data_IF_765121280961
#
_entry.id   IF_765121280961
#
_cell.length_a   1.000
_cell.length_b   1.000
_cell.length_c   1.000
_cell.angle_alpha   90.00
_cell.angle_beta   90.00
_cell.angle_gamma   90.00
#
_symmetry.space_group_name_H-M   'P 1'
#
loop_
_entity.id
_entity.type
_entity.pdbx_description
1 polymer ?
#
# COMPACT_ATOMS: atom_id res chain seq x y z
N UNK A 1 23.80 7.54 11.64
CA UNK A 1 23.13 6.71 10.44
C UNK A 1 22.88 8.07 9.60
N UNK A 2 22.99 7.33 7.80
CA UNK A 2 22.39 8.38 7.11
C UNK A 2 21.12 8.23 7.24
N UNK A 3 20.37 9.28 7.38
CA UNK A 3 18.76 9.41 6.74
C UNK A 3 18.60 8.79 5.38
N UNK A 4 17.59 8.10 5.70
CA UNK A 4 16.92 7.82 4.21
C UNK A 4 16.43 9.04 2.82
N UNK A 5 16.58 9.20 1.64
CA UNK A 5 16.16 9.89 1.26
C UNK A 5 14.50 10.61 1.37
N UNK A 6 13.72 9.83 1.80
CA UNK A 6 13.02 10.33 2.40
C UNK A 6 12.49 10.90 3.74
N UNK A 7 13.41 10.11 4.69
CA UNK A 7 13.58 11.04 5.88
C UNK A 7 14.35 12.17 5.91
N UNK A 8 15.68 12.53 4.89
CA UNK A 8 16.26 13.84 5.04
C UNK A 8 15.15 14.90 4.11
N UNK A 9 14.12 14.78 3.15
CA UNK A 9 13.40 15.38 2.53
C UNK A 9 12.25 15.84 3.65
N UNK A 10 11.81 14.77 4.80
CA UNK A 10 10.78 14.98 5.44
C UNK A 10 11.45 16.30 6.82
N UNK A 11 12.63 15.91 7.19
CA UNK A 11 13.42 16.87 7.80
C UNK A 11 13.46 18.67 7.50
N UNK A 12 13.73 18.09 6.29
CA UNK A 12 13.95 19.82 5.30
C UNK A 12 12.95 20.38 5.28
N UNK A 13 11.73 19.87 4.97
CA UNK A 13 10.91 20.31 4.75
C UNK A 13 10.05 21.02 6.17
N UNK A 14 10.22 20.11 7.02
CA UNK A 14 9.87 20.60 8.49
C UNK A 14 10.36 22.10 9.38
N UNK A 15 11.85 21.92 8.82
CA UNK A 15 12.87 22.86 9.25
C UNK A 15 12.20 24.17 8.55
N UNK A 16 12.00 24.35 7.04
CA UNK A 16 11.42 25.21 6.39
C UNK A 16 10.46 25.90 6.75
N UNK A 17 9.25 24.79 6.69
CA UNK A 17 7.60 25.41 6.33
C UNK A 17 6.71 24.55 7.65
N UNK A 18 7.48 24.64 9.18
CA UNK A 18 7.35 23.98 10.35
C UNK A 18 6.86 22.91 10.47
N UNK A 19 6.05 22.50 11.29
CA UNK A 19 5.58 20.30 11.45
C UNK A 19 4.12 20.21 10.55
N UNK A 20 3.19 21.30 10.48
CA UNK A 20 2.19 21.07 9.94
C UNK A 20 2.90 20.32 8.57
N UNK A 21 3.76 20.72 7.56
CA UNK A 21 3.91 19.63 6.22
C UNK A 21 3.92 18.84 6.40
N UNK A 22 3.83 17.81 7.39
CA UNK A 22 4.11 16.33 7.47
C UNK A 22 3.14 16.01 7.05
N UNK A 23 2.09 16.35 7.55
CA UNK A 23 1.04 16.13 6.94
C UNK A 23 0.62 15.78 5.53
N UNK A 24 1.03 16.62 4.81
CA UNK A 24 1.53 16.09 2.98
C UNK A 24 2.63 16.04 2.67
N UNK A 25 3.78 15.59 3.51
CA UNK A 25 4.90 15.14 3.09
C UNK A 25 5.32 14.24 2.06
N UNK A 26 4.20 13.04 1.74
CA UNK A 26 3.98 12.52 0.96
C UNK A 26 3.47 12.64 -0.68
N UNK A 27 2.49 13.33 -0.53
CA UNK A 27 2.67 14.30 -2.03
C UNK A 27 3.69 15.20 -2.40
N UNK A 28 4.37 15.83 -1.31
CA UNK A 28 5.03 16.61 -1.69
C UNK A 28 6.85 16.11 -2.17
N UNK A 29 6.70 15.09 -1.51
CA UNK A 29 7.49 14.28 -2.13
C UNK A 29 7.57 13.16 -3.55
N UNK A 30 6.45 12.72 -3.77
CA UNK A 30 6.24 12.42 -5.14
C UNK A 30 5.77 13.43 -5.91
N UNK A 31 5.09 14.44 -5.78
CA UNK A 31 5.11 15.57 -6.70
C UNK A 31 6.27 16.26 -6.87
N UNK A 32 7.12 16.77 -6.07
CA UNK A 32 8.94 17.24 -6.64
C UNK A 32 9.65 16.13 -7.49
N UNK A 33 8.98 15.13 -7.38
CA UNK A 33 10.02 14.33 -8.41
C UNK A 33 9.31 14.23 -9.90
N UNK A 34 8.03 15.00 -10.10
CA UNK A 34 7.23 15.31 -11.37
C UNK A 34 7.99 16.56 -12.35
N UNK A 35 7.68 16.70 -13.17
CA UNK A 35 8.03 18.04 -14.32
C UNK A 35 7.02 19.08 -13.79
N UNK A 36 7.39 20.35 -13.42
CA UNK A 36 6.51 21.19 -12.76
C UNK A 36 5.64 20.93 -12.02
N UNK A 37 6.14 21.18 -10.89
CA UNK A 37 5.37 20.45 -9.59
C UNK A 37 4.66 21.30 -8.93
N UNK A 38 4.90 22.97 -9.12
CA UNK A 38 3.60 23.63 -8.99
C UNK A 38 2.27 23.88 -9.55
N UNK A 39 2.99 24.12 -10.86
CA UNK A 39 1.29 23.75 -11.70
C UNK A 39 0.83 22.46 -11.69
N UNK A 40 1.59 21.70 -11.41
CA UNK A 40 0.45 20.14 -10.96
C UNK A 40 0.12 20.16 -9.50
N UNK A 41 0.51 21.08 -8.52
CA UNK A 41 -0.11 21.28 -6.83
C UNK A 41 -1.24 22.33 -7.44
N UNK A 42 -1.43 23.40 -8.31
CA UNK A 42 -2.38 24.18 -8.43
C UNK A 42 -3.44 23.05 -8.78
N UNK A 43 -3.28 22.31 -10.15
CA UNK A 43 -4.35 21.64 -10.69
C UNK A 43 -5.32 20.49 -10.18
N UNK A 44 -4.43 19.88 -9.01
CA UNK A 44 -4.35 19.24 -8.12
C UNK A 44 -5.43 19.51 -7.30
N UNK A 45 -5.16 20.84 -6.85
CA UNK A 45 -6.32 22.03 -5.54
C UNK A 45 -7.12 22.25 -6.20
N UNK A 46 -7.48 22.48 -7.41
CA UNK A 46 -8.48 22.96 -8.19
C UNK A 46 -9.42 21.62 -8.50
N UNK A 47 -8.90 20.63 -8.58
CA UNK A 47 -9.65 19.48 -9.06
C UNK A 47 -10.20 18.99 -7.69
N UNK A 48 -9.64 18.66 -6.46
CA UNK A 48 -10.30 18.39 -5.26
C UNK A 48 -11.14 19.40 -4.64
N UNK A 49 -10.98 20.79 -4.95
CA UNK A 49 -12.02 21.92 -4.76
C UNK A 49 -13.56 21.35 -5.07
N UNK A 50 -13.38 21.29 -7.17
CA UNK A 50 -14.09 21.20 -7.71
C UNK A 50 -15.29 19.60 -7.49
N UNK A 51 -14.38 18.26 -6.89
CA UNK A 51 -14.69 17.39 -6.21
C UNK A 51 -15.39 17.55 -4.97
N UNK A 52 -15.07 18.28 -4.04
CA UNK A 52 -15.64 18.83 -2.77
C UNK A 52 -16.54 19.66 -2.55
N UNK A 53 -17.02 20.37 -4.15
CA UNK A 53 -17.51 21.76 -4.00
C UNK A 53 -19.54 20.68 -4.93
N UNK A 54 -19.16 19.48 -4.99
CA UNK A 54 -19.94 18.54 -5.23
C UNK A 54 -21.00 17.79 -4.41
N UNK A 55 -22.57 18.18 -4.47
CA UNK A 55 -23.57 17.96 -2.89
C UNK A 55 -23.16 16.24 -3.22
N UNK A 56 -23.00 16.23 -1.66
CA UNK A 56 -23.12 15.17 -0.85
C UNK A 56 -24.25 14.47 -1.01
N UNK A 57 -24.87 13.15 -1.37
CA UNK A 57 -25.41 11.88 -1.26
C UNK A 57 -25.92 11.92 0.22
N UNK A 58 -26.46 12.68 0.99
CA UNK A 58 -26.39 12.00 2.47
C UNK A 58 -27.23 10.98 2.37
N UNK A 59 -26.85 9.66 2.83
CA UNK A 59 -27.36 8.70 3.12
C UNK A 59 -27.72 8.28 4.28
N UNK A 60 -28.95 8.38 4.80
CA UNK A 60 -29.06 8.02 6.20
C UNK A 60 -28.23 6.78 6.60
N UNK A 61 -27.42 7.23 7.90
CA UNK A 61 -26.81 6.30 8.43
C UNK A 61 -27.01 5.28 9.19
N UNK A 62 -27.16 3.80 9.83
CA UNK A 62 -27.78 3.24 10.77
C UNK A 62 -27.33 4.10 12.07
N UNK A 63 -28.05 4.07 13.45
CA UNK A 63 -28.11 4.87 14.66
C UNK A 63 -27.04 3.08 15.05
N UNK A 64 -26.17 4.03 15.76
CA UNK A 64 -25.28 3.31 16.52
C UNK A 64 -23.70 3.18 16.17
N UNK A 65 -22.97 2.31 16.98
CA UNK A 65 -21.04 2.73 17.20
C UNK A 65 -20.81 1.72 15.45
N UNK A 66 -19.80 3.33 14.74
CA UNK A 66 -20.03 2.58 13.27
C UNK A 66 -18.37 2.01 13.06
N UNK A 67 -18.24 1.20 12.03
CA UNK A 67 -16.58 1.04 11.42
C UNK A 67 -16.28 1.76 10.41
N UNK A 68 -15.67 2.91 10.21
CA UNK A 68 -15.83 3.58 9.07
C UNK A 68 -14.93 3.10 8.10
N UNK A 69 -14.95 2.52 7.09
CA UNK A 69 -13.85 1.59 6.22
C UNK A 69 -13.06 3.00 5.39
N UNK A 70 -11.97 3.60 5.32
CA UNK A 70 -11.80 4.78 4.79
C UNK A 70 -11.22 3.88 3.10
N UNK A 71 -11.97 4.33 1.84
CA UNK A 71 -11.29 3.69 0.90
C UNK A 71 -11.25 4.66 -0.32
N UNK A 72 -10.10 4.58 -0.13
CA UNK A 72 -9.33 5.80 -1.34
C UNK A 72 -8.29 5.18 -2.80
N UNK A 73 -8.35 3.62 -2.79
CA UNK A 73 -8.34 3.03 -3.83
C UNK A 73 -8.82 2.11 -4.25
N UNK A 74 -8.68 1.50 -5.24
CA UNK A 74 -9.78 0.01 -5.77
C UNK A 74 -8.78 -0.93 -5.43
N UNK A 75 -9.28 -2.03 -6.06
CA UNK A 75 -8.66 -3.08 -6.23
C UNK A 75 -8.01 -3.76 -4.74
N UNK A 76 -6.71 -4.81 -5.23
CA UNK A 76 -5.92 -5.41 -3.52
C UNK A 76 -5.29 -4.57 -2.89
N UNK A 77 -4.74 -3.33 -3.58
CA UNK A 77 -4.12 -1.97 -2.75
C UNK A 77 -5.17 -1.13 -1.94
N UNK A 78 -6.68 -1.48 -2.19
CA UNK A 78 -7.77 -0.60 -2.03
C UNK A 78 -8.65 -1.52 -1.39
N UNK A 79 -9.99 -1.13 -1.67
CA UNK A 79 -11.12 -1.64 -1.24
C UNK A 79 -11.28 -3.14 -0.75
N UNK A 80 -10.52 -3.65 -1.69
CA UNK A 80 -10.24 -5.02 -1.37
C UNK A 80 -9.32 -5.65 0.08
N UNK A 81 -8.50 -5.00 0.18
CA UNK A 81 -7.59 -5.04 1.20
C UNK A 81 -8.62 -4.57 2.56
N UNK A 82 -9.10 -3.57 2.72
CA UNK A 82 -9.85 -3.36 3.65
C UNK A 82 -11.74 -4.08 3.39
N UNK A 83 -12.41 -4.72 2.45
CA UNK A 83 -13.35 -5.56 2.68
C UNK A 83 -12.70 -6.57 3.39
N UNK A 84 -11.73 -7.30 3.41
CA UNK A 84 -11.18 -8.11 4.69
C UNK A 84 -11.37 -8.03 6.09
N UNK A 85 -11.83 -6.99 6.54
CA UNK A 85 -12.01 -6.31 7.91
C UNK A 85 -13.48 -6.66 7.89
N UNK A 86 -14.05 -6.84 7.59
CA UNK A 86 -15.99 -7.06 7.35
C UNK A 86 -16.02 -8.50 8.44
N UNK A 87 -15.56 -9.45 8.09
CA UNK A 87 -16.04 -10.21 9.25
C UNK A 87 -15.60 -10.32 10.85
N UNK A 88 -14.37 -9.00 10.69
CA UNK A 88 -14.12 -9.05 12.55
C UNK A 88 -14.61 -7.70 12.58
N UNK A 89 -15.09 -6.92 11.85
CA UNK A 89 -15.92 -6.05 12.10
C UNK A 89 -17.59 -6.22 12.61
N UNK A 90 -18.08 -7.03 11.80
CA UNK A 90 -19.48 -7.67 11.93
C UNK A 90 -19.09 -8.50 13.62
N UNK A 91 -18.14 -9.40 13.46
CA UNK A 91 -17.67 -10.29 14.80
C UNK A 91 -18.10 -8.98 16.36
N UNK A 92 -17.53 -7.95 16.07
CA UNK A 92 -17.46 -7.03 17.04
C UNK A 92 -18.68 -6.40 16.90
N UNK A 93 -19.57 -6.38 16.40
CA UNK A 93 -21.22 -5.46 16.90
C UNK A 93 -21.08 -3.96 16.15
N UNK A 94 -20.34 -4.08 15.44
CA UNK A 94 -20.11 -2.88 14.27
C UNK A 94 -20.71 -2.31 13.16
N UNK A 95 -21.25 -1.70 13.23
CA UNK A 95 -21.81 -1.40 11.50
C UNK A 95 -20.84 -1.07 10.89
N UNK A 96 -20.67 -1.58 9.77
CA UNK A 96 -19.77 -1.30 8.76
C UNK A 96 -19.98 -0.05 8.12
N UNK A 97 -19.48 0.85 7.39
CA UNK A 97 -19.91 1.88 6.44
C UNK A 97 -18.63 2.33 5.34
N UNK A 98 -18.32 2.47 4.49
CA UNK A 98 -17.81 3.03 3.41
C UNK A 98 -17.32 4.50 3.91
N UNK A 99 -16.42 4.84 3.77
CA UNK A 99 -15.75 6.26 3.42
C UNK A 99 -15.09 6.40 2.21
N UNK A 100 -15.57 6.30 1.47
CA UNK A 100 -15.21 6.26 -0.17
C UNK A 100 -14.81 7.91 -0.93
N UNK A 101 -13.63 7.33 -1.39
CA UNK A 101 -13.00 8.67 -2.29
C UNK A 101 -14.20 9.43 -3.43
N UNK A 102 -14.72 10.24 -3.55
CA UNK A 102 -15.52 10.43 -4.35
C UNK A 102 -14.99 9.62 -6.57
N UNK A 103 -13.79 9.61 -6.33
CA UNK A 103 -13.51 9.13 -7.82
C UNK A 103 -13.73 7.91 -7.90
N UNK A 104 -13.89 6.79 -7.24
CA UNK A 104 -13.65 5.41 -6.81
C UNK A 104 -14.95 5.17 -7.38
N UNK A 105 -15.54 3.99 -8.12
CA UNK A 105 -17.24 3.74 -8.90
C UNK A 105 -17.84 2.86 -7.97
N UNK A 106 -18.89 3.64 -7.69
CA UNK A 106 -19.70 3.55 -6.81
C UNK A 106 -20.04 1.36 -6.31
N UNK A 107 -20.01 1.00 -7.89
CA UNK A 107 -20.16 -0.90 -8.04
C UNK A 107 -18.99 -1.41 -7.32
N UNK A 108 -17.68 -0.69 -6.60
CA UNK A 108 -16.03 -1.38 -5.70
C UNK A 108 -17.26 -2.31 -4.51
N UNK A 109 -17.91 -1.90 -3.71
CA UNK A 109 -18.99 -1.55 -2.79
C UNK A 109 -20.20 -2.56 -2.73
N UNK A 110 -19.96 -3.60 -1.91
CA UNK A 110 -21.40 -4.12 -1.72
C UNK A 110 -22.49 -3.30 -1.24
N UNK A 111 -24.10 -3.75 -2.27
CA UNK A 111 -24.70 -3.01 -1.91
C UNK A 111 -25.34 -3.26 -0.65
N UNK A 112 -25.00 -3.49 0.27
CA UNK A 112 -25.76 -3.88 1.47
C UNK A 112 -24.54 -3.24 2.68
N UNK A 113 -23.79 -2.51 2.21
CA UNK A 113 -22.65 -1.56 3.28
C UNK A 113 -23.00 -0.09 2.58
N UNK A 114 -23.60 0.56 3.46
CA UNK A 114 -24.02 2.12 3.58
C UNK A 114 -22.32 2.94 3.03
N UNK A 115 -22.65 3.73 1.76
CA UNK A 115 -21.57 4.33 1.40
C UNK A 115 -21.67 5.94 1.44
N UNK A 116 -20.55 6.61 2.03
CA UNK A 116 -20.49 8.34 2.29
C UNK A 116 -19.57 8.67 1.36
N UNK A 117 -19.43 10.02 0.67
CA UNK A 117 -18.86 10.53 -0.29
C UNK A 117 -18.59 12.13 0.63
N UNK A 118 -17.16 12.48 0.89
CA UNK A 118 -17.12 13.94 0.83
C UNK A 118 -17.40 14.50 -0.30
N UNK A 119 -18.05 15.83 0.00
CA UNK A 119 -18.74 16.72 -0.72
C UNK A 119 -19.61 17.65 0.23
N UNK A 120 -19.85 18.75 -0.65
CA UNK A 120 -21.27 19.91 -0.01
C UNK A 120 -20.06 20.69 0.47
N UNK A 121 -18.97 20.89 0.51
CA UNK A 121 -18.12 22.14 0.55
C UNK A 121 -18.41 22.94 -0.14
N UNK A 122 -18.94 24.33 0.00
CA UNK A 122 -19.63 25.26 -1.12
C UNK A 122 -17.96 26.05 -1.43
N UNK A 123 -17.83 26.82 -2.36
CA UNK A 123 -16.21 26.88 -2.84
C UNK A 123 -15.80 28.35 -2.10
N UNK A 124 -16.56 29.08 -0.84
CA UNK A 124 -16.49 29.32 0.05
C UNK A 124 -15.27 29.60 1.14
N UNK A 125 -15.44 27.79 1.04
CA UNK A 125 -13.82 27.03 1.65
C UNK A 125 -12.84 27.32 1.50
N UNK A 126 -12.60 27.96 -0.03
CA UNK A 126 -11.24 27.91 -0.45
C UNK A 126 -10.11 28.77 0.08
N UNK A 127 -8.92 28.73 0.87
CA UNK A 127 -8.27 29.58 0.68
C UNK A 127 -7.70 30.44 -0.25
N UNK A 128 -7.79 31.12 -0.52
CA UNK A 128 -6.75 31.81 -1.69
C UNK A 128 -5.36 32.05 -1.53
N UNK A 129 -4.47 32.25 -0.60
CA UNK A 129 -3.61 31.98 -0.32
C UNK A 129 -3.00 30.94 -0.54
N UNK A 130 -3.83 30.01 -0.48
CA UNK A 130 -3.28 28.22 -0.77
C UNK A 130 -3.39 28.04 -2.32
N UNK A 131 -3.51 29.13 -3.10
CA UNK A 131 -3.54 29.25 -4.58
C UNK A 131 -2.35 29.91 -4.86
N UNK A 132 -2.25 30.77 -4.27
CA UNK A 132 -1.51 32.03 -5.00
C UNK A 132 0.06 31.58 -4.03
N UNK A 133 -0.23 31.09 -3.27
CA UNK A 133 0.78 29.83 -3.05
C UNK A 133 1.62 29.36 -3.62
N UNK A 134 3.40 28.95 -3.36
CA UNK A 134 3.67 28.04 -3.97
C UNK A 134 3.18 26.33 -3.81
N UNK A 135 3.38 25.43 -4.65
CA UNK A 135 3.70 23.81 -4.58
C UNK A 135 3.06 23.61 -2.93
N UNK A 136 4.20 23.75 -1.84
CA UNK A 136 3.95 23.45 -0.45
C UNK A 136 2.71 24.03 0.03
N UNK A 137 2.18 25.14 -0.44
CA UNK A 137 0.81 25.86 0.48
C UNK A 137 -0.40 25.83 -0.30
N UNK A 138 -0.22 24.94 -1.88
CA UNK A 138 -1.42 24.24 -1.96
C UNK A 138 -1.26 22.88 -1.83
N UNK A 139 -0.72 22.03 -1.28
CA UNK A 139 -0.66 20.64 -0.60
C UNK A 139 -1.50 20.96 0.62
N UNK A 140 -1.02 22.21 1.51
CA UNK A 140 -1.59 22.29 2.67
C UNK A 140 -3.18 23.07 2.84
N UNK A 141 -3.40 23.80 1.21
CA UNK A 141 -4.71 24.28 1.41
C UNK A 141 -5.98 23.02 1.09
N UNK A 142 -5.12 21.72 0.15
CA UNK A 142 -6.08 20.49 -0.32
C UNK A 142 -6.05 19.53 1.02
N UNK A 143 -5.16 19.70 1.83
CA UNK A 143 -5.35 18.99 3.11
C UNK A 143 -6.34 19.23 4.73
N UNK A 144 -6.25 20.88 4.36
CA UNK A 144 -7.39 21.68 4.77
C UNK A 144 -8.78 21.29 4.34
N UNK A 145 -8.88 21.19 3.22
CA UNK A 145 -10.03 20.92 2.52
C UNK A 145 -10.93 19.51 2.62
N UNK A 146 -9.86 18.70 2.26
CA UNK A 146 -10.30 17.16 2.90
C UNK A 146 -10.63 17.11 4.32
N UNK A 147 -10.00 17.55 5.11
CA UNK A 147 -9.92 17.67 6.53
C UNK A 147 -11.34 17.98 7.19
N UNK A 148 -12.14 19.34 6.37
CA UNK A 148 -13.43 19.91 6.94
C UNK A 148 -14.50 18.63 5.99
N UNK A 149 -14.31 18.12 4.46
CA UNK A 149 -15.21 17.32 4.34
C UNK A 149 -15.35 16.48 4.91
N UNK A 150 -14.22 15.80 5.64
CA UNK A 150 -14.11 14.32 6.09
C UNK A 150 -14.92 14.60 7.95
N UNK A 151 -14.81 15.66 8.06
CA UNK A 151 -15.61 16.26 9.43
C UNK A 151 -16.73 16.45 9.64
N UNK A 152 -17.14 16.91 8.29
CA UNK A 152 -18.47 17.40 7.96
C UNK A 152 -19.80 16.08 8.00
N UNK A 153 -19.00 15.22 7.44
CA UNK A 153 -18.79 13.90 7.52
C UNK A 153 -18.37 13.65 9.02
N UNK A 154 -19.09 12.53 9.78
CA UNK A 154 -18.38 11.91 10.65
C UNK A 154 -19.08 13.15 11.67
N UNK A 155 -19.45 14.29 11.72
CA UNK A 155 -20.07 15.03 12.38
C UNK A 155 -21.60 14.37 13.76
N UNK A 156 -21.40 14.31 14.76
CA UNK A 156 -22.07 14.06 15.21
C UNK A 156 -22.75 12.36 15.82
N UNK A 157 -21.38 11.50 14.68
CA UNK A 157 -21.22 10.29 14.92
C UNK A 157 -20.20 9.23 15.48
N UNK A 158 -19.74 8.53 15.87
CA UNK A 158 -19.36 7.41 16.83
C UNK A 158 -18.95 6.32 16.31
N UNK A 159 -17.31 6.22 16.14
CA UNK A 159 -16.74 4.86 16.16
C UNK A 159 -15.56 4.96 15.73
N UNK A 160 -14.65 3.92 14.39
CA UNK A 160 -13.87 3.62 14.45
C UNK A 160 -13.26 3.72 12.97
N UNK A 161 -12.02 3.91 12.68
CA UNK A 161 -11.75 4.62 11.51
C UNK A 161 -10.91 3.17 11.26
N UNK A 162 -11.02 2.71 10.10
CA UNK A 162 -10.26 1.28 9.64
C UNK A 162 -9.92 2.16 8.25
N UNK A 163 -8.40 1.95 7.84
CA UNK A 163 -7.76 2.56 7.18
C UNK A 163 -6.78 1.85 6.31
N UNK A 164 -6.66 1.67 5.13
CA UNK A 164 -5.75 1.36 4.13
C UNK A 164 -4.55 2.58 4.32
N UNK A 165 -3.40 1.90 4.32
CA UNK A 165 -1.93 3.27 4.71
C UNK A 165 -1.77 3.34 3.17
N UNK A 166 -2.29 4.45 2.73
CA UNK A 166 -2.19 5.51 1.49
C UNK A 166 -1.78 6.72 1.92
N UNK A 167 -1.03 7.59 1.03
CA UNK A 167 -0.52 8.88 0.77
C UNK A 167 -1.67 9.62 0.34
N UNK A 168 -3.34 9.12 0.25
CA UNK A 168 -3.90 10.00 -0.31
C UNK A 168 -4.59 10.99 0.91
N UNK A 169 -4.68 12.36 0.10
CA UNK A 169 -5.19 13.49 1.29
C UNK A 169 -6.44 13.19 2.08
N UNK A 170 -7.26 12.34 1.64
CA UNK A 170 -8.16 11.77 2.54
C UNK A 170 -8.29 10.88 3.25
N UNK A 171 -7.52 9.71 3.21
CA UNK A 171 -6.72 8.97 4.60
C UNK A 171 -6.49 10.03 5.53
N UNK A 172 -5.03 10.73 4.82
CA UNK A 172 -4.48 11.94 5.94
C UNK A 172 -5.62 12.45 6.93
N UNK A 173 -6.61 13.23 5.88
CA UNK A 173 -7.59 13.94 6.72
C UNK A 173 -8.44 12.92 7.61
N UNK A 174 -8.65 11.84 7.39
CA UNK A 174 -9.76 11.43 8.23
C UNK A 174 -8.80 10.90 9.45
N UNK A 175 -7.33 11.02 9.63
CA UNK A 175 -6.69 10.44 11.17
C UNK A 175 -7.13 11.81 11.80
N UNK A 176 -7.33 12.94 11.33
CA UNK A 176 -7.54 14.30 12.08
C UNK A 176 -9.13 14.40 12.70
N UNK A 177 -10.05 13.27 12.11
CA UNK A 177 -11.28 13.41 13.13
C UNK A 177 -11.12 12.91 14.68
N UNK A 178 -9.91 13.02 15.39
CA UNK A 178 -10.30 12.21 16.62
C UNK A 178 -10.79 11.15 17.19
N UNK A 179 -10.83 10.57 15.92
CA UNK A 179 -11.51 9.18 16.38
C UNK A 179 -10.54 8.07 16.41
N UNK A 180 -10.91 7.02 16.97
CA UNK A 180 -9.61 5.70 17.30
C UNK A 180 -9.19 5.11 15.79
N UNK A 181 -8.56 5.26 15.21
CA UNK A 181 -7.71 4.68 14.44
C UNK A 181 -7.19 3.57 14.22
N UNK A 182 -7.45 2.46 12.90
CA UNK A 182 -6.69 1.39 13.02
C UNK A 182 -6.03 1.24 11.48
N UNK A 183 -5.33 0.92 11.47
CA UNK A 183 -4.85 0.98 9.85
C UNK A 183 -3.94 -0.81 9.77
N UNK A 184 -4.70 -0.92 8.40
CA UNK A 184 -4.95 -2.00 7.56
C UNK A 184 -3.23 -1.92 6.90
N UNK A 185 -2.56 -1.45 7.08
CA UNK A 185 -1.51 -1.93 6.39
C UNK A 185 -1.27 -3.18 5.84
N UNK A 186 -0.42 -2.88 4.63
CA UNK A 186 0.16 -4.22 4.16
C UNK A 186 0.66 -5.19 4.51
N UNK A 187 0.97 -4.99 5.92
CA UNK A 187 1.99 -5.74 7.34
C UNK A 187 3.50 -5.32 7.25
N UNK A 188 3.59 -4.20 6.25
CA UNK A 188 5.24 -3.85 6.31
C UNK A 188 5.60 -2.30 6.14
N UNK A 189 6.38 -1.92 7.13
CA UNK A 189 6.75 -0.76 7.42
C UNK A 189 7.39 -0.42 6.03
N UNK A 190 7.38 0.86 5.51
CA UNK A 190 7.91 1.43 4.93
C UNK A 190 8.41 2.74 5.25
N UNK A 191 9.40 3.38 4.82
CA UNK A 191 10.26 4.77 5.18
C UNK A 191 8.92 6.02 4.79
N UNK A 192 8.16 5.78 3.28
CA UNK A 192 7.24 6.53 3.14
C UNK A 192 6.12 6.58 4.35
N UNK A 193 5.68 5.09 4.53
CA UNK A 193 4.67 5.56 5.51
C UNK A 193 4.96 5.31 7.15
N UNK A 194 6.47 6.16 7.12
CA UNK A 194 6.52 6.28 8.50
C UNK A 194 6.53 8.06 9.05
N UNK A 195 6.60 8.51 9.70
CA UNK A 195 5.49 7.42 11.22
C UNK A 195 4.38 6.82 11.02
N UNK A 196 4.19 5.72 11.81
CA UNK A 196 3.31 5.06 12.07
C UNK A 196 1.76 5.95 12.61
N UNK A 197 0.97 6.20 11.67
CA UNK A 197 0.08 7.66 12.31
C UNK A 197 -1.30 6.92 13.25
N UNK A 198 -1.97 5.85 12.36
CA UNK A 198 -2.89 5.25 13.09
C UNK A 198 -2.64 4.95 14.32
N UNK A 199 -3.79 4.78 15.38
CA UNK A 199 -3.45 4.67 16.40
C UNK A 199 -2.71 2.63 17.21
N UNK A 200 -3.77 1.63 16.04
CA UNK A 200 -3.34 0.78 15.88
C UNK A 200 -2.67 0.49 14.55
N UNK A 201 -2.35 -0.96 14.66
CA UNK A 201 -1.17 -1.24 13.19
C UNK A 201 -2.06 -2.81 13.18
N UNK A 202 -2.29 -2.91 12.14
CA UNK A 202 -2.77 -4.74 11.92
C UNK A 202 -1.57 -4.86 11.45
N UNK A 203 -0.85 -6.26 11.89
CA UNK A 203 0.09 -6.89 11.24
C UNK A 203 0.24 -8.77 10.87
N UNK A 204 0.69 -8.32 10.20
CA UNK A 204 0.25 -10.14 9.26
C UNK A 204 0.96 -11.34 10.00
N UNK A 205 1.79 -10.96 10.93
CA UNK A 205 2.92 -12.01 11.25
C UNK A 205 3.78 -11.87 12.26
N UNK A 206 5.11 -12.33 13.00
CA UNK A 206 5.97 -12.20 13.38
C UNK A 206 7.01 -11.47 13.01
N UNK A 207 7.39 -12.06 11.60
CA UNK A 207 8.20 -10.97 10.75
C UNK A 207 7.77 -9.30 10.75
N UNK A 208 6.76 -8.73 10.45
CA UNK A 208 5.68 -7.51 10.03
C UNK A 208 5.89 -7.34 11.39
N UNK A 209 5.65 -8.26 12.79
CA UNK A 209 5.62 -6.95 14.05
C UNK A 209 7.27 -7.00 14.79
N UNK A 210 7.98 -7.60 14.19
CA UNK A 210 9.32 -7.59 14.38
C UNK A 210 9.71 -5.68 13.54
N UNK A 211 9.70 -6.00 12.55
CA UNK A 211 9.89 -5.07 11.42
C UNK A 211 9.27 -3.36 12.10
N UNK A 212 7.98 -3.16 12.75
CA UNK A 212 7.42 -2.76 13.26
C UNK A 212 8.21 -1.95 14.38
N UNK A 213 8.33 -2.87 15.13
CA UNK A 213 9.19 -2.53 16.41
C UNK A 213 10.24 -1.85 16.60
N UNK A 214 10.98 -2.85 15.48
CA UNK A 214 12.53 -2.33 15.50
C UNK A 214 12.46 -0.59 14.21
N UNK A 215 11.37 -0.55 13.88
CA UNK A 215 10.93 1.15 13.40
C UNK A 215 10.41 2.19 14.72
N UNK A 216 10.54 1.71 15.92
CA UNK A 216 10.40 2.40 17.30
C UNK A 216 8.76 2.61 17.43
N UNK A 217 7.17 1.72 16.64
CA UNK A 217 6.19 1.29 16.99
C UNK A 217 6.11 0.46 18.53
N UNK A 218 4.93 0.83 19.36
CA UNK A 218 5.03 0.29 20.46
C UNK A 218 4.09 -0.74 20.21
N UNK A 219 4.82 -1.89 20.99
CA UNK A 219 3.60 -3.03 21.16
C UNK A 219 2.66 -3.61 21.17
N UNK A 220 2.03 -2.72 22.15
CA UNK A 220 0.49 -2.44 22.12
C UNK A 220 -0.17 -1.87 22.09
N UNK A 221 0.69 -0.81 20.26
CA UNK A 221 0.06 -0.49 19.20
C UNK A 221 -0.03 -1.54 17.88
N UNK A 222 0.81 -2.76 18.33
CA UNK A 222 0.42 -3.48 16.87
C UNK A 222 -0.60 -5.02 17.19
N UNK A 223 -1.51 -4.81 16.46
CA UNK A 223 -1.88 -6.24 16.21
C UNK A 223 -1.80 -7.51 15.06
N UNK A 224 -1.67 -8.64 15.75
CA UNK A 224 -1.38 -9.54 14.47
C UNK A 224 -2.60 -9.65 14.28
N UNK A 225 -2.93 -9.86 13.03
CA UNK A 225 -3.79 -10.68 12.31
C UNK A 225 -3.66 -10.44 10.72
N UNK A 226 -3.13 -11.75 9.98
CA UNK A 226 -3.13 -11.58 8.85
C UNK A 226 -4.61 -11.49 7.61
N UNK A 227 -5.69 -11.28 8.68
CA UNK A 227 -7.53 -10.88 8.09
C UNK A 227 -7.39 -12.20 6.77
N UNK A 228 -7.09 -13.59 6.61
CA UNK A 228 -6.90 -14.06 5.89
C UNK A 228 -6.11 -14.13 4.65
N UNK A 229 -4.81 -13.18 5.04
CA UNK A 229 -3.69 -13.40 3.94
C UNK A 229 -3.05 -14.44 4.32
N UNK A 230 -2.37 -15.37 3.10
CA UNK A 230 -1.91 -16.50 3.89
C UNK A 230 -3.04 -17.38 4.02
N UNK A 231 -4.24 -17.53 4.34
CA UNK A 231 -4.95 -18.37 4.91
C UNK A 231 -5.15 -18.95 3.40
N UNK A 232 -4.72 -20.38 3.44
CA UNK A 232 -4.71 -21.33 2.27
C UNK A 232 -3.47 -22.25 2.69
N UNK A 233 -3.64 -23.78 2.71
CA UNK A 233 -2.20 -24.63 2.50
C UNK A 233 -1.41 -23.90 1.01
N UNK A 234 -0.55 -22.81 1.18
CA UNK A 234 0.26 -22.77 0.52
C UNK A 234 0.78 -23.68 0.37
N UNK A 235 0.75 -24.60 -0.97
CA UNK A 235 1.26 -25.47 -1.42
C UNK A 235 2.69 -24.65 -2.24
N UNK A 236 3.59 -24.81 -1.89
CA UNK A 236 5.00 -24.68 -2.18
C UNK A 236 4.77 -24.52 -3.58
N UNK A 237 5.32 -23.60 -4.44
CA UNK A 237 5.12 -24.14 -5.86
C UNK A 237 5.50 -25.79 -6.70
N UNK A 238 4.21 -26.13 -7.06
CA UNK A 238 4.37 -27.15 -7.87
C UNK A 238 5.13 -27.92 -8.96
N UNK A 239 6.53 -28.56 -9.35
CA UNK A 239 6.75 -28.56 -9.86
C UNK A 239 7.94 -26.94 -10.89
N UNK A 240 8.53 -27.45 -11.59
CA UNK A 240 9.55 -26.20 -12.73
C UNK A 240 8.68 -25.40 -13.12
N UNK A 241 9.42 -24.11 -12.74
CA UNK A 241 9.01 -23.01 -13.64
C UNK A 241 8.54 -22.99 -14.94
N UNK A 242 7.56 -22.47 -15.50
CA UNK A 242 7.13 -22.16 -17.04
C UNK A 242 7.61 -20.98 -17.91
N UNK A 243 7.76 -20.35 -16.85
CA UNK A 243 7.88 -18.58 -17.22
C UNK A 243 8.90 -17.69 -16.50
N UNK A 244 9.60 -17.03 -17.19
CA UNK A 244 10.13 -16.28 -16.40
C UNK A 244 9.72 -14.31 -16.70
N UNK A 245 9.83 -14.49 -15.05
CA UNK A 245 8.97 -12.77 -15.14
C UNK A 245 9.78 -11.82 -13.96
N UNK A 246 9.62 -10.82 -14.37
CA UNK A 246 10.10 -9.58 -13.53
C UNK A 246 9.32 -8.57 -13.12
N UNK A 247 9.41 -8.34 -11.84
CA UNK A 247 7.66 -7.23 -11.36
C UNK A 247 8.55 -6.05 -12.02
N UNK A 248 7.72 -5.08 -12.19
CA UNK A 248 8.22 -3.40 -12.84
C UNK A 248 8.01 -3.20 -11.56
N UNK A 249 8.60 -1.81 -11.22
CA UNK A 249 8.43 -0.81 -10.33
C UNK A 249 9.10 0.30 -10.42
N UNK A 250 9.32 1.03 -11.51
CA UNK A 250 9.94 2.05 -11.93
C UNK A 250 9.83 2.97 -11.35
N UNK A 251 8.11 3.47 -11.42
CA UNK A 251 7.67 4.45 -10.51
C UNK A 251 7.87 4.59 -8.80
N UNK A 252 8.43 2.89 -8.25
CA UNK A 252 9.01 3.19 -6.67
C UNK A 252 10.34 3.87 -6.43
N UNK A 253 9.92 5.37 -6.37
CA UNK A 253 11.27 6.70 -6.59
C UNK A 253 12.26 6.28 -5.19
N UNK A 254 10.77 5.82 -4.22
CA UNK A 254 11.58 5.82 -2.84
C UNK A 254 12.46 4.86 -2.61
N UNK A 255 12.69 4.19 -3.61
CA UNK A 255 14.23 3.17 -3.98
C UNK A 255 14.98 3.70 -4.39
N UNK A 256 14.86 5.17 -4.43
CA UNK A 256 15.92 6.17 -4.95
C UNK A 256 16.27 6.61 -6.68
N UNK A 257 16.98 7.35 -7.08
CA UNK A 257 16.72 7.86 -7.97
C UNK A 257 17.33 6.70 -9.44
N UNK A 258 17.98 5.61 -8.97
CA UNK A 258 19.16 4.73 -9.73
C UNK A 258 17.79 3.15 -10.02
N UNK A 259 17.36 3.00 -9.29
CA UNK A 259 16.34 1.85 -9.49
C UNK A 259 15.34 1.61 -10.56
N UNK A 260 15.49 2.85 -11.38
CA UNK A 260 14.83 2.66 -12.76
C UNK A 260 15.78 2.26 -14.07
N UNK A 261 16.80 2.74 -13.54
CA UNK A 261 17.82 2.82 -14.51
C UNK A 261 18.48 0.86 -14.13
N UNK A 262 18.98 0.48 -12.62
CA UNK A 262 19.16 -0.46 -12.60
C UNK A 262 17.99 -1.72 -13.15
N UNK A 263 16.98 -1.51 -12.94
CA UNK A 263 15.53 -2.44 -13.44
C UNK A 263 15.63 -2.58 -15.14
N UNK A 264 15.65 -1.52 -15.76
CA UNK A 264 16.01 -1.87 -16.87
C UNK A 264 17.03 -2.45 -17.51
N UNK A 265 18.43 -2.41 -16.89
CA UNK A 265 19.55 -2.71 -17.56
C UNK A 265 19.15 -4.30 -17.07
N UNK A 266 18.94 -4.76 -16.14
CA UNK A 266 18.78 -6.17 -15.40
C UNK A 266 17.66 -6.66 -16.45
N UNK A 267 16.57 -5.90 -17.18
CA UNK A 267 15.51 -6.16 -17.62
C UNK A 267 16.01 -6.55 -19.04
N UNK A 268 16.81 -5.98 -19.69
CA UNK A 268 17.79 -6.13 -21.08
C UNK A 268 18.52 -6.86 -20.92
N UNK A 269 19.32 -7.21 -19.82
CA UNK A 269 20.41 -8.39 -19.91
C UNK A 269 19.59 -9.94 -19.86
N UNK A 270 18.17 -10.00 -19.29
CA UNK A 270 17.60 -11.13 -19.01
C UNK A 270 17.21 -11.50 -20.39
N UNK A 271 16.68 -10.31 -21.03
CA UNK A 271 15.91 -10.36 -22.40
C UNK A 271 17.27 -11.01 -23.13
N UNK A 272 18.02 -10.83 -23.16
CA UNK A 272 19.33 -11.14 -24.36
C UNK A 272 19.29 -12.69 -23.47
N UNK A 273 19.27 -13.19 -22.42
CA UNK A 273 19.72 -14.60 -22.25
C UNK A 273 18.28 -15.68 -22.49
N UNK A 274 17.36 -14.53 -21.98
CA UNK A 274 15.85 -15.51 -22.98
C UNK A 274 14.44 -14.11 -23.55
N UNK A 275 14.55 -14.45 -24.27
CA UNK A 275 13.65 -14.09 -25.36
C UNK A 275 11.92 -13.99 -24.95
N UNK A 276 11.37 -15.13 -24.07
CA UNK A 276 10.49 -15.21 -23.98
C UNK A 276 9.78 -14.89 -22.14
N UNK A 277 11.01 -13.92 -21.66
CA UNK A 277 10.52 -13.40 -20.25
C UNK A 277 9.42 -12.25 -20.50
N UNK A 278 8.80 -12.30 -19.39
CA UNK A 278 7.89 -11.24 -19.33
C UNK A 278 7.95 -10.10 -18.60
N UNK A 279 7.87 -8.88 -18.60
CA UNK A 279 7.57 -8.02 -17.26
C UNK A 279 6.32 -7.40 -17.39
N UNK A 280 6.14 -7.83 -15.57
CA UNK A 280 4.80 -7.38 -15.23
C UNK A 280 4.59 -6.12 -14.74
N UNK A 281 3.82 -5.45 -15.60
CA UNK A 281 3.78 -3.39 -15.18
C UNK A 281 3.29 -3.11 -13.91
N UNK A 282 3.75 -2.73 -13.47
CA UNK A 282 2.66 -1.85 -12.52
C UNK A 282 1.83 -0.96 -12.77
N UNK A 283 0.22 -0.87 -12.57
CA UNK A 283 -0.99 -0.32 -13.22
C UNK A 283 -0.45 1.00 -14.04
N UNK A 284 0.59 1.79 -13.21
CA UNK A 284 0.86 3.13 -13.38
C UNK A 284 1.79 3.12 -14.77
N UNK A 285 2.09 1.98 -15.29
CA UNK A 285 3.55 1.89 -16.72
C UNK A 285 2.24 1.28 -17.66
N UNK A 286 1.20 1.44 -17.54
CA UNK A 286 0.72 0.41 -19.00
C UNK A 286 0.14 1.68 -20.10
N UNK A 287 0.03 2.86 -20.12
CA UNK A 287 0.60 3.91 -21.21
C UNK A 287 1.74 3.81 -21.86
N UNK A 288 3.32 3.87 -21.15
CA UNK A 288 4.01 3.66 -21.20
C UNK A 288 5.46 2.88 -20.66
N UNK A 289 5.74 2.20 -20.91
CA UNK A 289 6.49 1.20 -20.33
C UNK A 289 7.89 1.40 -20.51
N UNK A 290 9.50 1.61 -19.90
CA UNK A 290 10.62 1.61 -20.62
C UNK A 290 10.99 0.62 -20.86
N UNK A 291 10.66 -0.40 -21.11
CA UNK A 291 10.84 -1.58 -21.59
C UNK A 291 11.36 -1.85 -23.10
N UNK A 292 11.01 -1.51 -23.95
CA UNK A 292 11.33 -1.41 -25.44
C UNK A 292 10.24 -2.61 -25.67
N UNK A 293 10.91 -3.91 -27.06
CA UNK A 293 10.43 -4.59 -27.44
C UNK A 293 9.91 -5.96 -26.40
N UNK A 294 10.68 -5.48 -24.93
CA UNK A 294 9.75 -6.74 -24.09
C UNK A 294 8.89 -7.27 -23.61
N UNK A 295 8.13 -8.35 -24.04
CA UNK A 295 7.14 -8.59 -23.47
C UNK A 295 6.29 -8.57 -22.45
N UNK A 296 4.95 -7.24 -22.05
CA UNK A 296 4.85 -7.12 -20.77
C UNK A 296 3.12 -7.58 -20.61
N UNK A 297 2.84 -7.57 -19.26
CA UNK A 297 1.94 -8.03 -18.90
C UNK A 297 1.16 -6.87 -18.19
N UNK A 298 -0.25 -6.60 -17.99
CA UNK A 298 -0.89 -5.16 -17.03
C UNK A 298 -1.46 -6.26 -16.03
N UNK A 299 -1.58 -5.91 -14.89
CA UNK A 299 -2.70 -6.05 -14.05
C UNK A 299 -3.94 -6.61 -14.80
N UNK A 300 -5.06 -7.52 -14.13
CA UNK A 300 -4.85 -8.64 -13.46
C UNK A 300 -3.38 -9.56 -14.53
N UNK A 301 -2.58 -9.74 -13.99
CA UNK A 301 -1.53 -10.56 -14.53
C UNK A 301 -1.98 -12.12 -14.68
N UNK A 302 -2.06 -12.53 -15.96
CA UNK A 302 -2.28 -13.62 -16.37
C UNK A 302 -1.21 -14.66 -16.25
N UNK A 303 0.36 -14.27 -16.29
CA UNK A 303 0.99 -15.36 -15.47
C UNK A 303 1.16 -15.59 -14.25
N UNK A 304 0.18 -14.67 -12.94
CA UNK A 304 0.20 -14.86 -11.55
C UNK A 304 -0.99 -15.55 -11.52
N UNK A 305 -2.06 -15.55 -12.17
CA UNK A 305 -3.25 -16.97 -13.13
C UNK A 305 -3.22 -17.81 -13.27
N UNK A 306 -2.38 -18.18 -14.02
CA UNK A 306 -2.03 -19.52 -14.56
C UNK A 306 -1.13 -20.62 -13.60
N UNK A 307 -2.15 -22.03 -13.50
CA UNK A 307 -1.85 -22.90 -12.38
C UNK A 307 -0.62 -23.26 -12.31
N UNK A 308 0.34 -23.08 -13.64
CA UNK A 308 1.43 -23.40 -13.96
C UNK A 308 2.39 -22.82 -13.24
N UNK A 309 3.64 -23.06 -12.32
CA UNK A 309 4.60 -22.00 -11.74
C UNK A 309 5.37 -21.31 -12.59
N UNK A 310 5.48 -19.97 -12.05
CA UNK A 310 6.45 -18.84 -13.16
C UNK A 310 7.42 -18.84 -11.91
N UNK A 311 8.70 -18.45 -12.33
CA UNK A 311 9.52 -17.62 -11.55
C UNK A 311 9.40 -16.05 -11.60
N UNK A 312 9.13 -15.52 -10.60
CA UNK A 312 9.04 -14.10 -10.46
C UNK A 312 10.24 -13.13 -9.81
N UNK A 313 10.55 -12.62 -10.08
CA UNK A 313 11.69 -12.12 -9.61
C UNK A 313 11.45 -10.30 -9.76
N UNK A 314 11.30 -9.96 -8.05
CA UNK A 314 10.81 -8.55 -7.52
C UNK A 314 11.99 -8.13 -6.96
N UNK A 315 12.06 -6.56 -6.97
CA UNK A 315 12.77 -6.04 -5.58
C UNK A 315 11.99 -5.51 -4.65
N UNK A 316 11.68 -6.08 -3.34
CA UNK A 316 10.95 -5.58 -2.41
C UNK A 316 9.53 -4.90 -3.12
N UNK A 317 8.88 -5.70 -3.20
CA UNK A 317 7.60 -5.74 -3.97
C UNK A 317 6.11 -6.51 -3.13
N UNK A 318 5.33 -6.29 -2.79
CA UNK A 318 4.32 -7.08 -2.23
C UNK A 318 3.83 -8.09 -3.66
N UNK A 319 3.52 -8.02 -5.05
CA UNK A 319 3.72 -8.48 -5.87
C UNK A 319 4.31 -9.91 -5.74
N UNK A 320 5.83 -10.19 -5.27
CA UNK A 320 6.56 -11.21 -4.87
C UNK A 320 6.01 -12.25 -3.76
N UNK A 321 5.24 -11.24 -2.43
CA UNK A 321 4.56 -12.00 -1.61
C UNK A 321 3.05 -13.15 -2.51
N UNK A 322 2.26 -11.57 -3.00
CA UNK A 322 1.13 -12.37 -3.84
C UNK A 322 1.42 -13.38 -4.66
N UNK A 323 2.31 -13.52 -5.65
CA UNK A 323 2.93 -14.47 -6.77
C UNK A 323 3.26 -15.52 -5.56
N UNK A 324 3.95 -15.51 -4.66
CA UNK A 324 4.35 -17.07 -3.57
C UNK A 324 3.04 -17.29 -3.18
N UNK A 325 2.18 -16.81 -2.57
CA UNK A 325 0.99 -17.27 -2.20
C UNK A 325 0.07 -17.77 -2.76
N UNK A 326 0.24 -17.43 -4.42
CA UNK A 326 -0.50 -17.85 -5.39
C UNK A 326 0.49 -19.52 -6.07
N UNK A 327 0.91 -19.61 -5.73
CA UNK A 327 1.63 -20.91 -5.87
C UNK A 327 3.31 -20.61 -6.59
N UNK A 328 3.94 -19.39 -7.10
CA UNK A 328 5.15 -19.06 -7.99
C UNK A 328 5.76 -19.72 -7.25
N UNK A 329 7.29 -19.42 -8.13
CA UNK A 329 8.68 -19.74 -7.31
C UNK A 329 8.75 -17.65 -7.55
N UNK A 330 9.27 -17.33 -6.23
CA UNK A 330 9.76 -16.11 -6.30
C UNK A 330 11.52 -16.14 -5.48
N UNK A 331 12.07 -14.69 -6.65
CA UNK A 331 12.93 -14.21 -5.81
C UNK A 331 13.37 -13.21 -6.04
N UNK A 332 14.39 -12.41 -4.88
CA UNK A 332 14.66 -11.24 -4.55
C UNK A 332 15.56 -10.56 -5.99
N UNK A 333 15.59 -9.28 -6.44
CA UNK A 333 16.54 -9.01 -7.32
C UNK A 333 17.27 -7.84 -6.14
N UNK A 334 18.82 -7.93 -5.51
CA UNK A 334 18.98 -7.33 -5.19
C UNK A 334 20.10 -6.27 -5.37
N UNK A 335 19.14 -5.33 -5.81
CA UNK A 335 20.02 -3.59 -6.02
C UNK A 335 20.30 -2.78 -4.77
N UNK A 336 21.36 -2.43 -4.88
CA UNK A 336 21.88 -1.05 -3.96
C UNK A 336 20.70 -0.27 -3.29
N UNK A 337 20.28 -0.49 -2.04
CA UNK A 337 19.13 0.19 -1.89
C UNK A 337 19.60 1.02 -0.49
N UNK A 338 19.13 2.17 0.05
CA UNK A 338 19.90 2.84 1.51
C UNK A 338 18.32 2.87 2.47
N UNK A 339 16.91 2.38 1.40
CA UNK A 339 15.83 2.95 1.93
C UNK A 339 14.84 1.69 2.43
N UNK A 340 13.62 1.65 3.18
CA UNK A 340 13.12 1.12 3.41
C UNK A 340 13.58 -0.53 3.94
N UNK A 341 14.59 -0.28 4.56
CA UNK A 341 15.48 -1.46 5.41
C UNK A 341 14.57 -2.79 6.19
N UNK A 342 13.33 -2.25 6.65
CA UNK A 342 12.54 -3.12 7.46
C UNK A 342 11.21 -3.36 6.49
N UNK A 343 11.34 -2.62 5.47
CA UNK A 343 9.98 -3.80 4.46
C UNK A 343 11.25 -4.64 3.68
N UNK A 344 12.10 -4.53 3.49
CA UNK A 344 13.11 -5.66 2.63
C UNK A 344 13.32 -6.78 4.12
N UNK A 345 13.36 -6.50 4.84
CA UNK A 345 13.48 -7.31 6.06
C UNK A 345 11.95 -8.77 6.01
N UNK A 346 10.83 -8.03 5.77
CA UNK A 346 9.90 -8.98 5.68
C UNK A 346 9.84 -9.58 3.98
N UNK A 347 9.81 -8.30 3.08
CA UNK A 347 9.12 -8.60 1.88
C UNK A 347 9.93 -9.41 0.89
N UNK A 348 11.53 -9.50 1.19
CA UNK A 348 12.72 -10.79 0.89
C UNK A 348 12.73 -12.10 0.38
N UNK A 349 12.20 -12.73 -0.52
CA UNK A 349 11.73 -13.74 -0.58
C UNK A 349 13.56 -14.54 -0.29
N UNK A 350 13.63 -15.97 -0.12
CA UNK A 350 14.88 -16.81 0.48
C UNK A 350 15.90 -16.70 -0.96
N UNK A 351 15.33 -17.13 -1.81
CA UNK A 351 15.86 -16.97 -3.33
C UNK A 351 16.48 -15.82 -3.80
N UNK A 352 17.56 -15.21 -3.94
CA UNK A 352 18.41 -13.83 -4.19
C UNK A 352 18.96 -14.19 -5.56
N UNK A 353 18.67 -13.04 -6.41
CA UNK A 353 19.67 -12.93 -7.49
C UNK A 353 20.55 -11.10 -7.36
N UNK A 354 21.53 -11.31 -7.89
CA UNK A 354 22.24 -9.70 -8.44
C UNK A 354 22.18 -9.47 -9.78
N UNK A 355 22.36 -10.49 -10.64
CA UNK A 355 22.18 -10.73 -12.09
C UNK A 355 21.16 -10.61 -12.87
N UNK A 356 21.45 -10.33 -14.13
CA UNK A 356 20.29 -11.44 -15.19
C UNK A 356 20.96 -12.77 -15.40
N UNK A 357 22.67 -12.95 -15.49
CA UNK A 357 23.09 -14.30 -15.32
C UNK A 357 22.58 -15.14 -14.47
N UNK A 358 22.72 -14.83 -13.33
CA UNK A 358 21.96 -15.36 -11.63
C UNK A 358 20.93 -15.82 -11.97
N UNK A 359 19.80 -14.86 -12.27
CA UNK A 359 18.75 -14.83 -12.52
C UNK A 359 17.87 -15.93 -13.65
N UNK A 360 18.35 -16.37 -14.60
CA UNK A 360 18.41 -17.12 -15.83
C UNK A 360 18.97 -18.50 -15.38
N UNK A 361 20.31 -18.52 -14.82
CA UNK A 361 20.74 -19.70 -13.76
C UNK A 361 20.06 -20.33 -12.39
N UNK A 362 19.17 -19.54 -12.22
CA UNK A 362 18.41 -19.84 -10.78
C UNK A 362 17.61 -20.70 -11.75
N UNK A 363 16.36 -19.84 -13.05
CA UNK A 363 15.39 -20.08 -13.26
C UNK A 363 15.84 -21.64 -14.11
N UNK A 364 17.09 -22.19 -14.42
CA UNK A 364 17.20 -23.40 -14.89
C UNK A 364 17.85 -24.37 -13.99
N UNK A 365 18.23 -23.86 -13.13
CA UNK A 365 18.53 -24.91 -11.45
C UNK A 365 16.84 -25.37 -11.17
N UNK A 366 15.82 -24.26 -10.85
CA UNK A 366 14.71 -24.74 -10.30
C UNK A 366 13.87 -25.65 -11.49
N UNK A 367 14.69 -25.77 -12.53
CA UNK A 367 13.96 -26.64 -13.78
C UNK A 367 14.62 -27.89 -13.55
N UNK A 368 15.79 -27.97 -13.92
CA UNK A 368 16.08 -29.16 -13.78
C UNK A 368 16.74 -29.82 -12.71
N UNK A 369 16.73 -29.39 -11.45
CA UNK A 369 17.60 -29.81 -10.19
C UNK A 369 16.40 -29.94 -9.25
N UNK A 370 15.77 -31.59 -9.42
CA UNK A 370 14.69 -31.36 -8.27
C UNK A 370 15.16 -31.01 -6.57
N UNK A 371 16.40 -32.03 -6.40
CA UNK A 371 16.63 -31.41 -4.71
C UNK A 371 16.52 -30.22 -4.59
N UNK A 372 17.14 -29.54 -5.28
CA UNK A 372 17.18 -27.84 -4.87
C UNK A 372 15.75 -27.46 -4.99
N UNK A 373 15.14 -27.25 -6.21
CA UNK A 373 13.58 -27.21 -6.14
C UNK A 373 12.91 -27.49 -4.66
N UNK A 374 13.12 -29.09 -4.02
CA UNK A 374 12.40 -29.36 -3.10
C UNK A 374 12.84 -28.55 -1.89
N UNK A 375 14.19 -28.07 -1.37
CA UNK A 375 14.75 -27.61 -0.88
C UNK A 375 14.43 -25.85 -1.04
N UNK A 376 14.08 -25.16 -2.45
CA UNK A 376 13.78 -23.84 -2.02
C UNK A 376 12.28 -23.50 -1.79
N UNK A 377 11.33 -24.87 -1.90
CA UNK A 377 9.73 -24.33 -1.78
C UNK A 377 10.11 -24.67 -0.29
N UNK A 378 10.90 -25.59 0.76
CA UNK A 378 10.57 -25.37 2.02
C UNK A 378 11.01 -24.33 2.37
N UNK A 379 12.06 -23.83 2.02
CA UNK A 379 12.54 -22.73 2.18
C UNK A 379 11.48 -21.13 2.21
N UNK A 380 10.94 -21.11 0.73
CA UNK A 380 9.55 -20.30 0.63
C UNK A 380 8.36 -20.50 1.02
N UNK A 381 7.69 -21.55 1.63
CA UNK A 381 6.88 -21.98 3.28
C UNK A 381 6.96 -21.34 4.29
N UNK A 382 8.51 -21.50 4.74
CA UNK A 382 9.57 -21.38 5.84
C UNK A 382 8.92 -19.73 6.08
N UNK A 383 9.20 -18.61 5.00
CA UNK A 383 9.31 -17.45 4.72
C UNK A 383 7.66 -17.00 5.42
N UNK A 384 6.96 -18.23 3.97
CA UNK A 384 5.44 -17.16 4.14
C UNK A 384 4.63 -17.59 5.32
N UNK A 385 5.34 -18.73 6.10
CA UNK A 385 4.59 -18.79 7.52
C UNK A 385 5.25 -18.03 8.68
N UNK A 386 5.99 -17.20 8.45
CA UNK A 386 7.24 -16.14 9.34
C UNK A 386 6.24 -14.76 8.61
N UNK A 387 5.68 -14.91 7.79
CA UNK A 387 4.91 -13.61 6.76
C UNK A 387 3.72 -13.17 7.55
N UNK A 388 3.02 -14.88 7.65
CA UNK A 388 1.62 -14.53 7.83
C UNK A 388 1.10 -15.63 8.87
N UNK A 389 0.70 -15.12 10.25
CA UNK A 389 0.39 -15.68 11.52
C UNK A 389 -0.52 -16.01 10.83
N UNK A 390 -0.93 -17.54 11.70
CA UNK A 390 -2.10 -18.63 11.61
C UNK A 390 -3.26 -17.83 12.53
N UNK A 391 -2.78 -16.74 13.44
CA UNK A 391 -3.31 -16.31 14.53
C UNK A 391 -5.29 -15.55 13.90
N UNK A 392 -5.88 -15.41 14.35
CA UNK A 392 -7.16 -15.11 13.54
C UNK A 392 -7.88 -13.94 14.76
N UNK A 393 -8.84 -13.44 14.20
CA UNK A 393 -9.10 -12.36 15.21
C UNK A 393 -9.06 -11.02 15.68
N UNK A 394 -7.44 -11.21 15.73
CA UNK A 394 -6.87 -10.08 16.34
C UNK A 394 -7.29 -8.72 15.84
N UNK A 395 -8.01 -8.70 15.09
CA UNK A 395 -8.35 -7.13 14.72
C UNK A 395 -9.95 -7.05 15.49
N UNK A 396 -10.92 -7.96 15.75
CA UNK A 396 -12.13 -8.02 16.24
C UNK A 396 -12.06 -7.89 17.72
N UNK A 397 -11.06 -8.29 18.17
CA UNK A 397 -10.56 -8.08 19.87
C UNK A 397 -9.96 -6.96 19.74
N UNK A 398 -9.24 -6.39 19.01
CA UNK A 398 -8.90 -4.74 19.50
C UNK A 398 -9.96 -3.99 19.43
N UNK A 399 -11.56 -3.76 17.99
CA UNK A 399 -11.88 -3.32 18.05
C UNK A 399 -12.80 -3.31 18.87
N UNK A 400 -13.12 -4.79 19.71
CA UNK A 400 -14.17 -4.64 21.34
C UNK A 400 -13.48 -4.12 22.32
N UNK A 401 -12.04 -3.74 22.38
CA UNK A 401 -11.65 -3.10 23.59
C UNK A 401 -11.87 -1.56 23.34
N UNK A 402 -11.45 -0.81 22.10
CA UNK A 402 -11.41 0.28 21.76
C UNK A 402 -12.41 1.32 21.60
N UNK A 403 -13.86 0.61 20.87
CA UNK A 403 -14.87 1.26 20.81
C UNK A 403 -15.43 1.50 22.62
N UNK A 404 -15.62 0.84 23.14
CA UNK A 404 -16.55 0.60 24.63
C UNK A 404 -15.79 1.99 25.22
N UNK A 405 -14.64 2.29 25.12
CA UNK A 405 -13.91 3.34 25.76
C UNK A 405 -14.13 4.76 25.31
N UNK A 406 -14.44 4.59 24.24
CA UNK A 406 -14.73 6.09 23.35
C UNK A 406 -15.52 7.38 24.45
N UNK A 407 -15.38 8.43 25.09
CA UNK A 407 -16.42 9.23 25.99
C UNK A 407 -17.20 9.65 24.73
N UNK A 408 -18.55 10.11 25.12
CA UNK A 408 -19.52 10.80 24.55
C UNK A 408 -18.83 11.92 24.32
N UNK A 409 -18.81 12.99 23.54
CA UNK A 409 -18.27 14.40 22.95
C UNK A 409 -19.41 15.11 23.82
#
# INVERSE_FOLDING_TARGET
>A
MALSPFAAFVAELQQRHGPEVDLVRHELFFQGQKRFPGGRGALALARDALLLARPSRRQPLPTGLLAVLVATLAGSSGWSSLARALPAIATAGLTPVVLAHPRLDPSLFPADVPVLRPGGLGLAGLDPAGWLGGWVAQAQARQKLWIRAVAGLLADRRGVLVLHNDFDMMSTASLHSGWPSVCLLHGIPTDEFFPCRADYQIVWGPSSRQAFADCGVASARLVVDSLGRGAGDGAGPDGPPQVLAVASQTQAVIFGPHLAAHLKAFVAGLHQLDRRMVVLLHPREGGRHPYGAVPTSLPPHVVLQAPQPALVLAHCSTLAIDAALAGHWVAAVEFPHTANQAAYAVATPPLRVKSAGEAFALYGRLSDDEAFRRQAAIRQKAWLNNTFSPETGGLSRLLGKIVPSCPLP
#
